data_IF_808755184219
#
_entry.id   IF_808755184219
#
_cell.length_a   1.000
_cell.length_b   1.000
_cell.length_c   1.000
_cell.angle_alpha   90.00
_cell.angle_beta   90.00
_cell.angle_gamma   90.00
#
_symmetry.space_group_name_H-M   'P 1'
#
loop_
_entity.id
_entity.type
_entity.pdbx_description
1 polymer ?
#
# COMPACT_ATOMS: atom_id res chain seq x y z
N UNK A 1 43.83 15.35 49.34
CA UNK A 1 43.41 14.69 48.51
C UNK A 1 44.02 15.24 47.03
N UNK A 2 44.51 14.39 46.27
CA UNK A 2 45.59 14.86 44.69
C UNK A 2 44.99 15.70 43.81
N UNK A 3 44.59 16.41 43.35
CA UNK A 3 44.21 17.43 42.22
C UNK A 3 44.39 16.51 41.09
N UNK A 4 45.35 16.16 40.79
CA UNK A 4 45.06 15.12 39.53
C UNK A 4 44.62 13.89 39.37
N UNK A 5 43.71 12.97 40.45
CA UNK A 5 43.10 12.30 40.82
C UNK A 5 41.58 12.60 40.89
N UNK A 6 41.29 13.82 40.93
CA UNK A 6 39.96 14.33 40.60
C UNK A 6 39.61 14.60 38.76
N UNK A 7 40.52 14.59 38.33
CA UNK A 7 40.35 14.59 36.95
C UNK A 7 40.02 13.46 36.64
N UNK A 8 40.97 12.48 36.92
CA UNK A 8 40.51 11.13 36.77
C UNK A 8 38.82 10.55 37.09
N UNK A 9 38.80 10.81 38.66
CA UNK A 9 37.32 10.74 38.83
C UNK A 9 36.32 11.56 37.82
N UNK A 10 36.12 12.49 37.37
CA UNK A 10 35.81 13.52 36.55
C UNK A 10 35.31 12.74 35.45
N UNK A 11 36.40 12.35 34.99
CA UNK A 11 36.60 11.06 33.36
C UNK A 11 35.93 10.07 33.57
N UNK A 12 36.21 9.46 34.93
CA UNK A 12 35.07 8.08 35.19
C UNK A 12 33.79 8.33 35.14
N UNK A 13 33.51 9.15 36.07
CA UNK A 13 32.03 9.69 36.12
C UNK A 13 31.68 9.81 34.72
N UNK A 14 32.20 10.96 33.87
CA UNK A 14 31.18 11.00 32.97
C UNK A 14 31.23 10.05 31.64
N UNK A 15 32.45 8.96 32.27
CA UNK A 15 31.96 7.76 31.47
C UNK A 15 31.07 6.92 31.79
N UNK A 16 30.17 7.01 32.54
CA UNK A 16 29.01 6.03 33.42
C UNK A 16 27.96 6.87 32.83
N UNK A 17 27.83 8.26 32.69
CA UNK A 17 26.80 9.01 32.30
C UNK A 17 26.58 8.57 30.65
N UNK A 18 27.17 8.25 29.77
CA UNK A 18 27.35 8.34 28.32
C UNK A 18 26.64 6.65 28.25
N UNK A 19 26.74 5.81 28.98
CA UNK A 19 26.39 4.35 29.03
C UNK A 19 24.92 4.20 29.32
N UNK A 20 24.16 5.50 30.13
CA UNK A 20 23.24 4.98 30.60
C UNK A 20 22.29 5.52 29.59
N UNK A 21 22.66 5.90 28.61
CA UNK A 21 21.39 6.69 26.99
C UNK A 21 21.19 6.10 26.22
N UNK A 22 20.85 4.79 26.54
CA UNK A 22 20.52 3.24 25.50
C UNK A 22 19.32 2.68 26.90
N UNK A 23 18.18 3.87 27.27
CA UNK A 23 16.96 3.44 28.38
C UNK A 23 16.34 2.98 26.67
N UNK A 24 16.40 1.71 26.20
CA UNK A 24 14.81 0.64 25.78
C UNK A 24 13.90 2.08 26.04
N UNK A 25 13.14 2.75 25.59
CA UNK A 25 11.85 2.83 25.97
C UNK A 25 11.02 1.11 25.59
N UNK A 26 10.91 0.57 26.42
CA UNK A 26 10.10 -0.18 26.73
C UNK A 26 8.81 0.24 26.02
N UNK A 27 8.74 -0.30 24.51
CA UNK A 27 7.72 0.05 23.37
C UNK A 27 6.40 -0.21 24.30
N UNK A 28 5.71 0.22 24.83
CA UNK A 28 4.80 -0.13 26.00
C UNK A 28 3.51 -0.31 24.93
N UNK A 29 2.90 -1.02 25.67
CA UNK A 29 1.73 -1.86 25.23
C UNK A 29 0.46 -1.48 24.22
N UNK A 30 1.10 0.50 24.09
CA UNK A 30 0.32 1.42 23.26
C UNK A 30 0.96 0.97 21.27
N UNK A 31 1.83 -0.03 21.05
CA UNK A 31 2.11 -0.52 19.74
C UNK A 31 1.80 -1.83 19.89
N UNK A 32 1.41 -2.29 20.26
CA UNK A 32 1.37 -3.91 20.10
C UNK A 32 0.32 -3.88 19.06
N UNK A 33 -0.63 -3.16 18.87
CA UNK A 33 -1.43 -3.38 17.39
C UNK A 33 -0.65 -3.58 16.00
N UNK A 34 0.31 -2.57 15.99
CA UNK A 34 1.09 -2.64 14.81
C UNK A 34 2.40 -3.52 14.56
N UNK A 35 2.13 -3.98 16.14
CA UNK A 35 3.81 -5.57 15.86
C UNK A 35 3.39 -5.71 15.02
N UNK A 36 5.27 -6.34 14.06
CA UNK A 36 5.02 -7.12 13.51
C UNK A 36 4.31 -6.44 12.03
N UNK A 37 4.07 -5.10 11.68
CA UNK A 37 3.32 -5.01 11.03
C UNK A 37 3.63 -5.43 9.23
N UNK A 38 4.67 -5.19 9.30
CA UNK A 38 5.58 -5.36 7.64
C UNK A 38 5.04 -6.97 7.31
N UNK A 39 5.80 -7.65 8.14
CA UNK A 39 5.57 -9.49 8.16
C UNK A 39 3.89 -9.88 8.03
N UNK A 40 3.13 -9.43 9.04
CA UNK A 40 1.40 -9.54 8.47
C UNK A 40 0.88 -8.70 7.34
N UNK A 41 1.44 -7.60 7.44
CA UNK A 41 1.12 -7.15 5.48
C UNK A 41 1.64 -7.92 4.70
N UNK A 42 3.11 -8.23 4.46
CA UNK A 42 3.36 -9.21 3.47
C UNK A 42 2.75 -10.02 2.82
N UNK A 43 2.58 -11.30 4.36
CA UNK A 43 0.95 -12.26 4.48
C UNK A 43 -0.52 -12.06 4.05
N UNK A 44 -1.06 -10.57 4.45
CA UNK A 44 -2.34 -10.60 4.07
C UNK A 44 -2.10 -10.37 2.38
N UNK A 45 -0.93 -9.50 1.94
CA UNK A 45 -0.87 -9.21 0.19
C UNK A 45 -0.85 -10.19 -0.10
N UNK A 46 0.20 -11.49 -0.10
CA UNK A 46 0.38 -12.80 -0.21
C UNK A 46 -0.69 -14.01 -0.63
N UNK A 47 -1.75 -13.66 0.63
CA UNK A 47 -3.05 -14.29 0.73
C UNK A 47 -3.94 -13.80 -0.39
N UNK A 48 -4.10 -12.65 -0.30
CA UNK A 48 -4.63 -12.02 -1.24
C UNK A 48 -4.97 -12.16 -3.08
N UNK A 49 -3.28 -12.15 -2.79
CA UNK A 49 -2.69 -12.80 -4.13
C UNK A 49 -3.49 -13.75 -5.07
N UNK A 50 -2.50 -14.75 -3.83
CA UNK A 50 -3.12 -15.77 -4.05
C UNK A 50 -4.33 -16.16 -4.63
N UNK A 51 -5.20 -15.86 -3.62
CA UNK A 51 -6.76 -15.99 -3.79
C UNK A 51 -7.06 -15.67 -5.04
N UNK A 52 -6.26 -14.35 -5.45
CA UNK A 52 -7.00 -13.40 -6.70
C UNK A 52 -6.42 -14.70 -7.97
N UNK A 53 -5.40 -15.01 -8.13
CA UNK A 53 -4.99 -16.17 -8.71
C UNK A 53 -5.79 -17.34 -8.77
N UNK A 54 -6.57 -17.83 -7.66
CA UNK A 54 -6.89 -19.10 -8.08
C UNK A 54 -8.29 -18.60 -8.82
N UNK A 55 -8.81 -17.39 -8.28
CA UNK A 55 -10.18 -17.60 -8.54
C UNK A 55 -9.93 -16.98 -10.19
N UNK A 56 -8.83 -16.47 -10.54
CA UNK A 56 -8.88 -16.12 -12.12
C UNK A 56 -8.56 -17.47 -12.59
N UNK A 57 -8.09 -18.82 -12.54
CA UNK A 57 -8.00 -19.76 -13.06
C UNK A 57 -9.03 -20.85 -12.91
N UNK A 58 -10.01 -20.18 -12.12
CA UNK A 58 -11.48 -20.96 -12.18
C UNK A 58 -12.21 -20.41 -12.82
N UNK A 59 -11.81 -19.54 -13.35
CA UNK A 59 -12.59 -18.30 -14.80
C UNK A 59 -13.14 -17.22 -14.30
N UNK A 60 -12.93 -16.64 -13.22
CA UNK A 60 -13.33 -15.52 -12.68
C UNK A 60 -12.84 -14.27 -13.42
N UNK A 61 -14.31 -13.71 -13.80
CA UNK A 61 -14.10 -12.08 -14.55
C UNK A 61 -14.04 -11.26 -13.41
N UNK A 62 -14.13 -11.33 -12.14
CA UNK A 62 -14.17 -10.42 -11.27
C UNK A 62 -12.83 -10.57 -10.31
N UNK A 63 -12.11 -10.76 -10.50
CA UNK A 63 -10.79 -10.83 -10.20
C UNK A 63 -9.57 -10.38 -11.48
N UNK A 64 -9.05 -9.57 -11.16
CA UNK A 64 -7.52 -9.06 -11.74
C UNK A 64 -6.01 -8.90 -11.32
N UNK A 65 -4.88 -9.68 -11.81
CA UNK A 65 -3.98 -9.39 -10.54
C UNK A 65 -3.19 -7.72 -12.08
N UNK A 66 -2.87 -7.00 -11.66
CA UNK A 66 -2.61 -5.66 -12.41
C UNK A 66 -1.16 -5.40 -12.05
N UNK A 67 -0.19 -5.83 -13.28
CA UNK A 67 1.12 -5.54 -12.85
C UNK A 67 1.45 -3.72 -12.53
N UNK A 68 1.96 -2.76 -12.19
CA UNK A 68 2.45 -1.62 -11.92
C UNK A 68 2.45 -0.71 -12.78
N UNK A 69 1.85 0.03 -13.20
CA UNK A 69 2.05 0.83 -14.06
C UNK A 69 3.43 1.40 -14.76
N UNK A 70 4.00 1.70 -13.69
CA UNK A 70 5.83 1.88 -14.27
C UNK A 70 5.91 0.66 -14.53
N UNK A 71 5.87 -0.49 -14.28
CA UNK A 71 6.75 -1.74 -15.17
C UNK A 71 6.23 -2.39 -16.32
N UNK A 72 4.45 -1.71 -16.61
CA UNK A 72 3.93 -1.84 -17.57
C UNK A 72 4.96 -1.92 -19.24
N UNK A 73 5.65 -1.53 -19.49
CA UNK A 73 6.13 -1.00 -20.54
C UNK A 73 7.87 -1.28 -20.62
N UNK A 74 7.91 -1.80 -19.69
CA UNK A 74 9.00 -2.45 -19.44
C UNK A 74 9.69 -3.85 -20.34
N UNK A 75 10.03 -3.30 -21.51
CA UNK A 75 10.61 -4.48 -22.70
C UNK A 75 11.81 -4.91 -22.12
N UNK A 76 12.06 -6.66 -21.85
CA UNK A 76 13.57 -6.81 -22.04
C UNK A 76 14.12 -7.10 -23.16
N UNK A 77 14.23 -6.30 -24.23
CA UNK A 77 14.96 -6.04 -25.14
C UNK A 77 16.28 -4.90 -25.36
N UNK A 78 17.17 -5.47 -24.56
CA UNK A 78 18.17 -4.51 -25.05
C UNK A 78 18.86 -4.98 -26.30
N UNK A 79 18.37 -4.50 -27.42
CA UNK A 79 18.82 -4.90 -29.09
C UNK A 79 20.57 -4.73 -28.88
N UNK A 80 20.52 -6.16 -28.95
CA UNK A 80 22.72 -6.67 -29.29
C UNK A 80 22.91 -7.49 -28.26
N UNK A 81 22.08 -7.71 -27.46
CA UNK A 81 22.68 -9.21 -26.77
C UNK A 81 21.98 -10.73 -27.16
N UNK A 82 21.90 -11.40 -27.78
CA UNK A 82 21.47 -12.58 -27.47
C UNK A 82 21.02 -13.82 -26.10
N UNK A 83 20.49 -12.57 -25.76
CA UNK A 83 19.45 -14.27 -24.82
C UNK A 83 18.53 -12.99 -24.09
N UNK A 84 17.36 -13.85 -24.47
CA UNK A 84 15.91 -12.63 -23.70
C UNK A 84 16.11 -12.99 -22.16
N UNK A 85 16.49 -12.08 -21.66
CA UNK A 85 16.32 -12.41 -20.29
C UNK A 85 14.77 -11.61 -19.93
N UNK A 86 14.15 -12.89 -19.35
CA UNK A 86 12.73 -12.76 -18.73
C UNK A 86 13.31 -12.09 -17.50
N UNK A 87 12.62 -10.47 -17.77
CA UNK A 87 12.26 -9.97 -16.50
C UNK A 87 11.46 -11.03 -15.47
N UNK A 88 11.86 -10.67 -14.27
CA UNK A 88 10.98 -11.54 -13.02
C UNK A 88 10.59 -10.70 -12.58
N UNK A 89 9.19 -10.50 -12.62
CA UNK A 89 8.53 -9.55 -11.49
C UNK A 89 8.17 -10.07 -10.22
N UNK A 90 8.72 -9.56 -9.33
CA UNK A 90 7.95 -10.06 -7.58
C UNK A 90 6.90 -9.68 -7.48
N UNK A 91 5.85 -10.59 -6.34
CA UNK A 91 4.37 -10.00 -5.97
C UNK A 91 4.14 -8.70 -5.84
N UNK A 92 5.18 -7.75 -5.52
CA UNK A 92 4.76 -6.48 -4.88
C UNK A 92 4.78 -5.56 -5.99
N UNK A 93 5.16 -6.08 -7.15
CA UNK A 93 5.13 -5.20 -8.84
C UNK A 93 3.65 -5.79 -8.71
N UNK A 94 2.96 -5.91 -8.34
CA UNK A 94 1.46 -6.16 -9.23
C UNK A 94 0.81 -5.36 -7.54
N UNK A 95 -0.62 -5.12 -8.18
CA UNK A 95 -2.14 -4.93 -7.17
C UNK A 95 -2.65 -6.23 -7.85
N UNK A 96 -3.51 -5.95 -6.68
CA UNK A 96 -4.62 -7.09 -6.82
C UNK A 96 -6.12 -6.43 -6.82
N UNK A 97 -6.79 -6.49 -7.30
CA UNK A 97 -8.35 -6.39 -8.20
C UNK A 97 -9.62 -7.09 -7.66
N UNK A 98 -10.17 -6.53 -7.06
CA UNK A 98 -11.76 -7.53 -7.30
C UNK A 98 -12.52 -6.30 -7.56
N UNK A 99 -13.64 -6.59 -8.21
CA UNK A 99 -14.34 -5.63 -9.30
C UNK A 99 -15.64 -6.28 -8.70
N UNK A 100 -16.15 -5.17 -7.52
CA UNK A 100 -17.65 -5.29 -6.93
C UNK A 100 -18.66 -4.65 -8.18
N UNK A 101 -18.25 -3.93 -8.90
CA UNK A 101 -19.17 -3.44 -9.90
C UNK A 101 -18.80 -3.23 -10.93
N UNK A 102 -19.37 -3.19 -11.77
CA UNK A 102 -18.95 -2.86 -13.87
C UNK A 102 -19.37 -1.48 -14.26
N UNK A 103 -19.22 -0.39 -14.28
CA UNK A 103 -19.22 0.50 -14.67
C UNK A 103 -19.95 0.14 -16.48
N UNK A 104 -20.95 1.50 -17.15
CA UNK A 104 -21.17 1.25 -18.21
C UNK A 104 -20.30 1.88 -19.58
N UNK A 105 -18.96 2.17 -19.14
CA UNK A 105 -18.28 3.04 -19.95
C UNK A 105 -16.90 1.69 -20.42
N UNK A 106 -16.22 1.71 -21.33
CA UNK A 106 -15.53 0.49 -21.98
C UNK A 106 -13.98 1.80 -22.20
N UNK A 107 -14.24 3.25 -22.29
CA UNK A 107 -13.12 4.30 -22.15
C UNK A 107 -12.15 3.69 -20.89
N UNK A 108 -10.86 3.77 -21.25
CA UNK A 108 -9.72 3.66 -20.27
C UNK A 108 -9.28 5.21 -19.93
N UNK A 109 -9.08 5.40 -18.57
CA UNK A 109 -8.26 6.79 -18.01
C UNK A 109 -7.30 7.03 -18.81
N UNK A 110 -6.97 7.84 -19.26
CA UNK A 110 -5.78 8.00 -19.26
C UNK A 110 -4.56 9.07 -18.49
N UNK A 111 -3.30 8.62 -18.23
CA UNK A 111 -2.25 9.75 -16.90
C UNK A 111 -2.90 10.88 -16.84
N UNK A 112 -3.29 11.79 -17.54
CA UNK A 112 -3.40 13.45 -17.32
C UNK A 112 -5.08 13.42 -17.61
N UNK A 113 -5.68 12.68 -17.41
CA UNK A 113 -7.07 12.64 -17.19
C UNK A 113 -7.83 13.28 -16.11
N UNK A 114 -8.09 14.29 -15.85
CA UNK A 114 -9.27 15.14 -14.48
C UNK A 114 -10.71 13.84 -14.43
N UNK A 115 -10.37 14.03 -13.11
CA UNK A 115 -11.51 12.53 -12.91
C UNK A 115 -12.39 13.16 -11.35
N UNK A 116 -13.64 12.66 -11.09
CA UNK A 116 -14.16 12.78 -10.14
C UNK A 116 -14.27 11.13 -9.47
N UNK A 117 -13.40 10.95 -8.06
CA UNK A 117 -13.35 10.14 -7.50
C UNK A 117 -14.30 10.11 -5.78
N UNK A 118 -14.52 8.81 -5.75
CA UNK A 118 -14.60 8.04 -4.50
C UNK A 118 -13.70 7.29 -4.35
N UNK A 119 -13.33 7.37 -2.74
CA UNK A 119 -12.68 6.03 -2.36
C UNK A 119 -12.63 6.10 -0.57
N UNK A 120 -12.26 5.10 -0.32
CA UNK A 120 -11.58 4.53 1.17
C UNK A 120 -10.88 3.57 1.31
N UNK A 121 -9.53 4.21 1.87
CA UNK A 121 -8.17 3.74 2.30
C UNK A 121 -8.12 3.20 3.73
N UNK A 122 -7.54 1.96 3.66
CA UNK A 122 -7.73 1.50 5.02
C UNK A 122 -6.88 0.51 4.97
N UNK A 123 -5.96 0.17 6.44
CA UNK A 123 -5.20 -0.70 6.56
C UNK A 123 -5.91 -2.15 6.88
N UNK A 124 -4.63 -3.30 6.71
CA UNK A 124 -5.30 -4.45 7.24
C UNK A 124 -5.69 -4.50 8.53
N UNK A 125 -6.66 -5.10 8.83
CA UNK A 125 -7.76 -5.60 10.35
C UNK A 125 -6.02 -5.65 11.34
N UNK A 126 -6.67 -5.18 12.77
CA UNK A 126 -6.08 -5.46 13.46
C UNK A 126 -6.87 -5.30 14.88
N UNK A 127 -6.49 -5.47 16.09
CA UNK A 127 -7.15 -6.16 17.41
C UNK A 127 -8.13 -4.72 17.46
N UNK A 128 -8.26 -3.90 17.37
CA UNK A 128 -8.53 -2.91 17.67
C UNK A 128 -9.74 -2.56 16.71
N UNK A 129 -9.16 -2.98 14.81
CA UNK A 129 -9.76 -2.50 13.94
C UNK A 129 -10.26 -3.47 13.15
N UNK A 130 -10.90 -4.22 13.27
CA UNK A 130 -11.44 -5.47 12.94
C UNK A 130 -11.71 -5.36 11.47
N UNK A 131 -12.01 -4.20 10.46
CA UNK A 131 -12.06 -3.78 9.12
C UNK A 131 -11.04 -3.18 8.66
N UNK A 132 -10.02 -3.05 9.53
CA UNK A 132 -9.03 -2.03 9.29
C UNK A 132 -9.30 -0.61 9.15
N UNK A 133 -7.88 -0.25 9.79
CA UNK A 133 -8.17 1.56 10.16
C UNK A 133 -8.57 2.29 9.15
N UNK A 134 -9.31 2.89 8.76
CA UNK A 134 -9.93 4.08 7.96
C UNK A 134 -8.77 5.02 7.82
N UNK A 135 -7.67 5.38 7.13
CA UNK A 135 -6.60 6.56 7.47
C UNK A 135 -6.47 7.70 6.42
N UNK A 136 -7.55 7.41 5.36
CA UNK A 136 -8.24 8.00 4.65
C UNK A 136 -9.38 8.07 3.53
N UNK A 137 -10.66 8.67 3.03
CA UNK A 137 -11.48 8.69 2.58
C UNK A 137 -12.40 10.34 2.35
N UNK A 138 -13.17 9.95 1.36
CA UNK A 138 -14.13 10.72 0.32
C UNK A 138 -15.99 11.06 0.98
N UNK A 139 -15.88 9.85 1.97
CA UNK A 139 -17.53 9.45 2.42
C UNK A 139 -17.56 8.48 3.82
N UNK A 140 -18.36 9.39 4.59
CA UNK A 140 -18.71 8.72 6.29
C UNK A 140 -19.05 7.75 6.09
N UNK A 141 -20.13 7.50 5.47
CA UNK A 141 -21.45 5.92 5.19
C UNK A 141 -19.77 5.04 5.60
N UNK A 142 -20.93 3.61 6.36
CA UNK A 142 -20.51 2.53 5.89
C UNK A 142 -20.04 1.56 4.62
N UNK A 143 -20.84 1.99 3.65
CA UNK A 143 -21.19 1.53 2.53
C UNK A 143 -21.03 2.64 1.47
N UNK A 144 -20.51 2.74 0.47
CA UNK A 144 -20.74 3.29 -0.60
C UNK A 144 -21.94 3.50 -1.20
N UNK A 145 -22.34 5.07 -1.15
CA UNK A 145 -23.78 5.60 -1.79
C UNK A 145 -23.54 6.49 -2.81
N UNK A 146 -23.76 6.41 -3.92
CA UNK A 146 -23.44 7.46 -5.14
C UNK A 146 -24.65 8.87 -4.37
N UNK A 147 -25.78 8.60 -3.96
CA UNK A 147 -26.37 9.78 -2.95
C UNK A 147 -25.71 10.35 -2.23
N UNK A 148 -25.08 9.99 -1.28
CA UNK A 148 -24.49 10.74 -0.31
C UNK A 148 -22.80 11.14 -0.61
N UNK A 149 -22.26 10.58 -1.54
CA UNK A 149 -20.88 10.58 -1.55
C UNK A 149 -20.25 12.07 -2.15
N UNK A 150 -19.41 12.17 -1.47
CA UNK A 150 -18.66 13.37 -1.84
C UNK A 150 -17.39 13.43 -2.52
N UNK A 151 -17.61 13.22 -4.23
CA UNK A 151 -16.32 12.65 -4.80
C UNK A 151 -15.36 14.06 -5.08
N UNK A 152 -14.06 13.46 -4.66
CA UNK A 152 -13.29 14.59 -4.86
C UNK A 152 -12.60 14.68 -6.36
N UNK A 153 -12.33 15.82 -7.10
CA UNK A 153 -12.09 16.28 -7.90
C UNK A 153 -10.56 16.34 -8.03
N UNK A 154 -9.81 15.41 -8.67
CA UNK A 154 -8.01 14.91 -8.97
C UNK A 154 -7.90 14.45 -10.60
N UNK A 155 -6.62 14.49 -10.53
CA UNK A 155 -6.02 14.20 -12.03
C UNK A 155 -5.25 12.90 -11.90
N UNK A 156 -5.53 11.82 -12.67
CA UNK A 156 -4.78 10.59 -12.41
C UNK A 156 -3.48 10.67 -12.20
N UNK A 157 -2.46 11.69 -12.45
CA UNK A 157 -1.16 12.10 -12.28
C UNK A 157 -0.77 13.54 -10.88
N UNK A 158 -2.05 13.00 -9.99
CA UNK A 158 -1.64 13.86 -8.62
C UNK A 158 -0.96 13.60 -8.46
N UNK A 159 0.36 12.87 -8.45
CA UNK A 159 1.49 12.09 -7.57
C UNK A 159 0.52 10.97 -5.90
N UNK A 160 -0.37 10.07 -6.77
CA UNK A 160 -0.71 9.56 -5.93
C UNK A 160 0.45 7.93 -6.33
N UNK A 161 0.55 7.03 -4.59
CA UNK A 161 1.15 6.17 -4.61
C UNK A 161 1.24 5.40 -5.85
N UNK A 162 1.95 4.09 -6.54
CA UNK A 162 1.81 3.64 -7.68
C UNK A 162 1.13 2.18 -7.54
N UNK A 163 0.59 1.84 -6.69
CA UNK A 163 -0.62 0.87 -6.41
C UNK A 163 -1.48 1.71 -7.14
N UNK A 164 -1.84 2.99 -6.24
CA UNK A 164 -3.41 3.30 -6.53
C UNK A 164 -3.29 3.90 -7.81
N UNK A 165 -2.20 4.82 -8.52
CA UNK A 165 -2.01 5.03 -9.92
C UNK A 165 -2.56 3.81 -11.14
N UNK A 166 -2.09 3.08 -10.65
CA UNK A 166 -2.27 1.30 -11.17
C UNK A 166 -3.64 0.98 -11.57
N UNK A 167 -4.14 1.08 -10.32
CA UNK A 167 -5.53 0.67 -10.54
C UNK A 167 -6.54 2.00 -11.00
N UNK A 168 -6.32 3.39 -10.84
CA UNK A 168 -7.07 4.25 -11.61
C UNK A 168 -7.00 3.96 -12.97
N UNK A 169 -5.68 3.85 -13.77
CA UNK A 169 -5.62 3.44 -14.83
C UNK A 169 -5.53 2.22 -15.44
N UNK A 170 -6.75 1.50 -14.41
CA UNK A 170 -7.60 0.19 -15.06
C UNK A 170 -8.77 0.27 -14.89
N UNK A 171 -9.42 1.43 -14.27
CA UNK A 171 -10.67 2.07 -14.11
C UNK A 171 -11.23 2.59 -15.24
N UNK A 172 -12.34 2.39 -15.28
CA UNK A 172 -14.05 2.76 -15.97
C UNK A 172 -14.17 3.50 -15.12
N UNK A 173 -15.17 4.56 -15.88
CA UNK A 173 -16.17 5.59 -15.52
C UNK A 173 -17.72 4.82 -15.12
N UNK A 174 -17.54 4.39 -13.69
CA UNK A 174 -18.70 4.13 -12.98
C UNK A 174 -18.34 2.34 -12.24
N UNK A 175 -17.31 2.02 -12.50
CA UNK A 175 -16.74 1.04 -12.30
C UNK A 175 -16.23 1.26 -9.98
N UNK A 176 -16.55 0.12 -9.36
CA UNK A 176 -15.96 -0.11 -8.01
C UNK A 176 -15.75 -1.16 -7.99
N UNK A 177 -14.14 -0.61 -7.47
CA UNK A 177 -13.36 -2.10 -7.39
C UNK A 177 -13.07 -1.67 -5.93
N UNK A 178 -12.00 -2.84 -5.47
CA UNK A 178 -11.62 -3.30 -4.19
C UNK A 178 -9.91 -3.77 -4.65
N UNK A 179 -8.92 -2.83 -4.19
CA UNK A 179 -8.10 -3.06 -5.41
C UNK A 179 -6.78 -2.88 -3.85
N UNK A 180 -5.64 -4.14 -3.63
CA UNK A 180 -5.56 -4.34 -2.82
C UNK A 180 -3.88 -4.38 -2.85
N UNK A 181 -2.91 -3.55 -2.77
CA UNK A 181 -0.98 -4.01 -3.13
C UNK A 181 -0.61 -3.71 -2.17
N UNK A 182 0.61 -4.07 -1.94
CA UNK A 182 1.59 -4.39 -1.02
C UNK A 182 3.04 -2.92 -1.23
N UNK A 183 2.90 -2.08 -0.59
CA UNK A 183 4.11 -1.04 -0.78
C UNK A 183 5.22 -1.15 0.33
N UNK A 184 6.36 -1.12 0.38
CA UNK A 184 7.03 -1.83 1.45
C UNK A 184 7.08 -0.44 2.82
N UNK A 185 6.22 0.13 2.52
CA UNK A 185 5.58 1.39 4.01
C UNK A 185 4.28 1.26 4.15
N UNK A 186 3.28 0.89 3.52
CA UNK A 186 1.76 1.19 4.04
C UNK A 186 1.63 0.01 3.05
N UNK A 187 0.22 -0.61 3.81
CA UNK A 187 -0.81 -1.28 2.80
C UNK A 187 -2.32 -1.02 2.92
N UNK A 188 -2.87 -0.91 2.13
CA UNK A 188 -4.10 -0.77 1.90
C UNK A 188 -4.92 -1.87 0.85
N UNK A 189 -6.10 -2.73 1.21
CA UNK A 189 -7.20 -2.70 0.52
C UNK A 189 -7.66 -1.24 0.43
N UNK A 190 -8.20 -0.83 -0.40
CA UNK A 190 -9.21 0.41 -1.09
C UNK A 190 -9.91 0.04 -2.08
N UNK A 191 -11.33 1.07 -1.58
CA UNK A 191 -12.12 0.55 -2.35
C UNK A 191 -12.13 1.63 -3.36
N UNK A 192 -12.02 1.66 -4.62
CA UNK A 192 -11.95 2.96 -5.54
C UNK A 192 -13.53 2.84 -6.46
N UNK A 193 -14.14 3.97 -6.33
CA UNK A 193 -15.25 4.23 -7.13
C UNK A 193 -15.37 5.49 -8.07
N UNK A 194 -15.86 5.44 -9.21
CA UNK A 194 -15.30 6.53 -10.04
C UNK A 194 -17.00 7.33 -10.09
#
# INVERSE_FOLDING_TARGET
MNFKNIKYLFFLLMTVFVLSSCSETNEDESNSEFRNWQERNDKAFADTLAKARQQIANGSSEWKVIRSWTLQNQTSTTEGQGAASTLKYNDDDYIVVHILKKGNSDANLLYTDSIQLSYRGRLIPSDSYANGYVFDQTFDADEYSSETAKPTKTTVNYGWIDGFTTALLGLHVGDHWLASWNTPRVVEPSSITT
#
